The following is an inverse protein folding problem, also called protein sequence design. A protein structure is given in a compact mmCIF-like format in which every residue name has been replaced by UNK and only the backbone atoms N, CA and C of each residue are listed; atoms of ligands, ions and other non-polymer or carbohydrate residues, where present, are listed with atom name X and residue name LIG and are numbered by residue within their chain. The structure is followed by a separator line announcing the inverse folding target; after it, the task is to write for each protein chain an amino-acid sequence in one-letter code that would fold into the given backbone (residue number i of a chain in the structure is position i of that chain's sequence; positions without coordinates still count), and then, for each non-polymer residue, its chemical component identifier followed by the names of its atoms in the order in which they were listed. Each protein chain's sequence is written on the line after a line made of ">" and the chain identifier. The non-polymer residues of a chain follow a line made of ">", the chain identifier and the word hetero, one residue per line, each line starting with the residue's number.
data_IF_561662466830
#
_entry.id   IF_561662466830
#
_cell.length_a   1.000
_cell.length_b   1.000
_cell.length_c   1.000
_cell.angle_alpha   90.00
_cell.angle_beta   90.00
_cell.angle_gamma   90.00
#
_symmetry.space_group_name_H-M   'P 1'
#
loop_
_entity.id
_entity.type
_entity.pdbx_description
1 polymer ?
#
# COMPACT_ATOMS: atom_id res chain seq x y z
N UNK A 1 9.32 -9.96 -29.53
CA UNK A 1 8.72 -9.90 -28.51
C UNK A 1 8.43 -10.79 -27.38
N UNK A 2 9.19 -9.71 -26.80
CA UNK A 2 9.51 -10.33 -25.29
C UNK A 2 8.48 -10.69 -24.44
N UNK A 3 8.26 -12.64 -23.77
CA UNK A 3 7.05 -12.48 -23.27
C UNK A 3 7.37 -11.54 -21.50
N UNK A 4 6.70 -10.72 -21.03
CA UNK A 4 6.59 -10.24 -19.89
C UNK A 4 5.82 -10.55 -19.03
N UNK A 5 5.64 -10.64 -17.88
CA UNK A 5 4.09 -10.42 -17.02
C UNK A 5 4.04 -9.36 -16.16
N UNK A 6 2.80 -8.97 -16.44
CA UNK A 6 1.90 -7.63 -15.85
C UNK A 6 1.35 -7.97 -14.44
N UNK A 7 1.66 -7.16 -13.67
CA UNK A 7 1.32 -7.05 -12.36
C UNK A 7 -0.34 -6.23 -12.21
N UNK A 8 -1.32 -6.90 -11.82
CA UNK A 8 -2.46 -6.65 -11.82
C UNK A 8 -2.97 -6.39 -10.39
N UNK A 9 -3.36 -5.93 -9.76
CA UNK A 9 -3.72 -5.76 -8.35
C UNK A 9 -5.68 -5.15 -8.90
N UNK A 10 -6.09 -5.71 -8.28
CA UNK A 10 -7.94 -5.76 -8.08
C UNK A 10 -8.06 -4.85 -6.86
N UNK A 11 -8.85 -4.01 -7.01
CA UNK A 11 -9.02 -3.02 -5.88
C UNK A 11 -11.00 -2.59 -5.89
N UNK A 12 -11.59 -2.89 -5.15
CA UNK A 12 -13.00 -2.30 -4.72
C UNK A 12 -12.80 -1.16 -4.01
N UNK A 13 -14.07 -0.18 -4.46
CA UNK A 13 -14.33 1.02 -3.37
C UNK A 13 -15.66 1.58 -3.77
N UNK A 14 -16.14 1.94 -2.68
CA UNK A 14 -17.64 3.47 -3.37
C UNK A 14 -17.46 4.50 -3.07
N UNK A 15 -16.58 5.42 -3.77
CA UNK A 15 -16.45 6.90 -3.86
C UNK A 15 -17.44 7.23 -4.77
N UNK A 16 -18.25 8.74 -4.52
CA UNK A 16 -18.63 9.80 -5.44
C UNK A 16 -18.58 10.66 -6.68
N UNK A 17 -17.03 10.29 -6.59
CA UNK A 17 -16.69 10.58 -7.84
C UNK A 17 -16.23 9.58 -8.59
N UNK A 18 -15.71 9.61 -10.08
CA UNK A 18 -15.30 8.61 -11.07
C UNK A 18 -13.72 8.38 -10.84
N UNK A 19 -13.33 7.27 -10.75
CA UNK A 19 -11.86 6.84 -11.26
C UNK A 19 -11.07 7.79 -12.33
N UNK A 20 -10.15 8.31 -12.18
CA UNK A 20 -9.40 8.83 -12.87
C UNK A 20 -8.04 8.54 -12.81
N UNK A 21 -7.13 8.48 -13.72
CA UNK A 21 -5.68 8.01 -13.64
C UNK A 21 -4.81 8.64 -12.57
N UNK A 22 -4.78 10.00 -12.82
CA UNK A 22 -4.62 11.44 -12.22
C UNK A 22 -5.52 10.95 -10.43
N UNK A 23 -6.44 11.03 -10.55
CA UNK A 23 -7.15 11.39 -9.22
C UNK A 23 -6.45 10.10 -8.53
N UNK A 24 -6.77 8.53 -8.95
CA UNK A 24 -6.26 7.57 -8.50
C UNK A 24 -4.61 7.33 -7.75
N UNK A 25 -3.54 7.76 -8.72
CA UNK A 25 -1.90 7.95 -8.47
C UNK A 25 -1.72 9.06 -7.44
N UNK A 26 -2.90 10.30 -7.48
CA UNK A 26 -2.02 11.22 -6.37
C UNK A 26 -2.58 11.59 -5.20
N UNK A 27 -3.89 10.06 -4.76
CA UNK A 27 -4.23 10.45 -3.60
C UNK A 27 -3.06 9.78 -2.54
N UNK A 28 -2.98 10.57 -1.62
CA UNK A 28 -2.17 10.14 -0.22
C UNK A 28 -2.76 8.39 0.11
N UNK A 29 -3.84 7.85 0.16
CA UNK A 29 -4.38 7.09 0.59
C UNK A 29 -3.89 5.66 -0.22
N UNK A 30 -3.76 6.08 -1.35
CA UNK A 30 -3.19 5.02 -2.25
C UNK A 30 -1.90 5.14 -2.79
N UNK A 31 -1.23 5.49 -1.82
CA UNK A 31 0.58 5.22 -1.61
C UNK A 31 1.08 4.07 -0.93
N UNK A 32 0.41 3.35 -0.43
CA UNK A 32 0.23 2.35 0.12
C UNK A 32 -0.24 0.86 -0.65
N UNK A 33 -0.76 1.16 -2.02
CA UNK A 33 -1.17 0.58 -2.92
C UNK A 33 -0.34 0.49 -4.22
N UNK A 34 0.53 1.65 -4.15
CA UNK A 34 1.31 1.82 -5.33
C UNK A 34 2.36 0.81 -4.65
N UNK A 35 3.02 0.85 -2.98
CA UNK A 35 3.94 -0.29 -2.44
C UNK A 35 3.62 -1.33 -3.13
N UNK A 36 2.73 -2.03 -2.65
CA UNK A 36 1.59 -2.94 -2.91
C UNK A 36 2.20 -3.28 -4.19
N UNK A 37 2.01 -2.82 -5.16
CA UNK A 37 2.19 -3.35 -7.12
C UNK A 37 3.80 -3.37 -6.97
N UNK A 38 4.87 -2.51 -6.52
CA UNK A 38 5.99 -2.41 -6.44
C UNK A 38 6.34 -3.66 -5.78
N UNK A 39 6.33 -3.89 -4.61
CA UNK A 39 6.66 -5.04 -3.70
C UNK A 39 6.35 -6.73 -5.05
N UNK A 40 5.31 -6.81 -4.96
CA UNK A 40 4.60 -7.83 -6.16
C UNK A 40 5.87 -7.75 -7.11
N UNK A 41 6.00 -6.91 -7.75
CA UNK A 41 6.59 -6.76 -9.07
C UNK A 41 8.09 -6.89 -8.65
N UNK A 42 8.84 -6.59 -7.46
CA UNK A 42 9.80 -7.27 -7.42
C UNK A 42 10.09 -8.81 -6.66
N UNK A 43 9.16 -8.99 -5.83
CA UNK A 43 9.01 -10.47 -5.18
C UNK A 43 8.84 -11.47 -6.89
N UNK A 44 8.54 -11.32 -7.67
CA UNK A 44 7.97 -11.63 -9.10
C UNK A 44 9.51 -11.91 -9.93
N UNK A 45 10.21 -10.70 -9.80
CA UNK A 45 11.27 -10.38 -10.36
C UNK A 45 12.42 -11.67 -9.66
N UNK A 46 12.13 -11.45 -8.75
CA UNK A 46 12.83 -12.26 -7.84
C UNK A 46 13.12 -13.73 -8.27
N UNK A 47 11.87 -14.29 -8.22
CA UNK A 47 11.07 -15.90 -8.64
C UNK A 47 11.80 -15.82 -10.38
N UNK A 48 12.31 -14.84 -10.42
CA UNK A 48 13.33 -15.32 -12.24
C UNK A 48 11.94 -14.79 -13.33
N UNK A 49 10.92 -14.17 -13.36
CA UNK A 49 10.03 -13.98 -13.97
C UNK A 49 10.61 -12.37 -14.83
N UNK A 50 10.57 -12.27 -16.21
CA UNK A 50 10.45 -11.04 -16.93
C UNK A 50 9.41 -10.51 -16.62
N UNK A 51 9.58 -9.19 -15.55
CA UNK A 51 8.23 -8.57 -15.13
C UNK A 51 8.32 -7.45 -16.02
N UNK A 52 7.18 -7.02 -16.48
CA UNK A 52 6.84 -5.62 -17.40
C UNK A 52 6.72 -4.24 -16.18
N UNK A 53 7.78 -3.14 -16.73
CA UNK A 53 7.35 -2.23 -15.46
C UNK A 53 6.39 -1.49 -15.87
N UNK A 54 5.03 -1.89 -16.46
CA UNK A 54 4.01 -1.57 -16.42
C UNK A 54 3.10 -2.30 -15.64
N UNK A 55 2.76 -2.02 -14.71
CA UNK A 55 1.48 -3.11 -13.43
C UNK A 55 0.02 -2.03 -14.22
N UNK A 56 -1.08 -2.62 -13.55
CA UNK A 56 -2.47 -1.79 -13.36
C UNK A 56 -3.12 -2.09 -11.75
N UNK A 57 -4.00 -0.69 -11.65
CA UNK A 57 -5.14 -1.00 -10.63
C UNK A 57 -5.70 -1.79 -11.85
N UNK A 58 -7.02 -2.99 -11.46
CA UNK A 58 -8.18 -3.22 -12.03
C UNK A 58 -9.16 -2.35 -11.24
N UNK A 59 -10.12 -1.37 -11.02
CA UNK A 59 -10.72 -0.66 -9.72
C UNK A 59 -12.09 -0.88 -10.15
N UNK A 60 -12.84 -1.55 -9.42
CA UNK A 60 -14.08 -1.24 -9.27
C UNK A 60 -15.12 -0.91 -8.57
N UNK A 61 -15.36 0.46 -8.67
CA UNK A 61 -15.95 2.03 -7.75
C UNK A 61 -17.58 2.08 -7.89
N UNK A 62 -18.16 1.35 -6.70
CA UNK A 62 -19.47 1.24 -6.49
C UNK A 62 -19.98 2.47 -7.11
N UNK A 63 -21.66 2.56 -7.52
CA UNK A 63 -21.95 3.54 -8.00
C UNK A 63 -23.01 4.16 -6.93
N UNK A 64 -22.69 5.31 -5.96
CA UNK A 64 -23.18 5.95 -4.71
C UNK A 64 -23.93 6.82 -5.37
N UNK A 65 -24.27 7.12 -6.51
CA UNK A 65 -25.15 8.16 -7.36
C UNK A 65 -26.18 7.46 -7.84
N UNK A 66 -26.62 6.39 -7.46
CA UNK A 66 -27.88 5.75 -7.69
C UNK A 66 -28.66 6.30 -6.92
N UNK A 67 -30.26 6.43 -7.47
CA UNK A 67 -31.63 6.61 -6.50
C UNK A 67 -31.64 6.10 -5.69
N UNK A 68 -31.63 4.57 -5.70
CA UNK A 68 -31.85 3.82 -4.15
C UNK A 68 -31.22 2.51 -4.52
N UNK A 69 -31.10 1.62 -3.42
CA UNK A 69 -29.96 0.36 -3.58
C UNK A 69 -30.78 -0.93 -4.08
N UNK A 70 -32.08 -0.93 -4.26
CA UNK A 70 -32.94 -1.81 -4.74
C UNK A 70 -32.63 -3.19 -4.89
N UNK A 71 -31.63 -3.73 -3.88
CA UNK A 71 -30.79 -5.17 -3.57
C UNK A 71 -29.94 -5.41 -4.69
N UNK A 72 -29.46 -4.14 -5.30
CA UNK A 72 -28.21 -4.11 -6.27
C UNK A 72 -26.70 -3.00 -6.42
N UNK A 73 -25.83 -3.61 -6.50
CA UNK A 73 -24.82 -2.43 -6.39
C UNK A 73 -24.11 -2.49 -7.62
N UNK A 74 -24.76 -1.56 -8.68
CA UNK A 74 -23.66 -1.37 -10.15
C UNK A 74 -22.21 -1.06 -9.77
N UNK A 75 -21.69 -1.33 -10.67
CA UNK A 75 -20.12 -0.89 -10.38
C UNK A 75 -19.46 -0.38 -11.81
N UNK A 76 -18.91 0.92 -11.95
CA UNK A 76 -17.79 1.48 -12.55
C UNK A 76 -16.44 0.57 -12.35
N UNK A 77 -16.00 -0.05 -13.66
CA UNK A 77 -14.90 -0.28 -13.80
C UNK A 77 -13.54 0.37 -14.44
N UNK A 78 -12.81 0.40 -13.95
CA UNK A 78 -11.56 1.36 -14.69
C UNK A 78 -10.21 0.72 -14.15
N UNK A 79 -9.17 0.46 -15.49
CA UNK A 79 -8.00 -0.24 -15.54
C UNK A 79 -7.16 1.26 -15.24
N UNK A 80 -6.56 1.21 -14.59
CA UNK A 80 -5.18 2.10 -13.82
C UNK A 80 -4.26 2.00 -14.31
N UNK A 81 -3.11 2.29 -15.30
CA UNK A 81 -2.34 1.95 -15.44
C UNK A 81 -0.73 2.70 -14.62
N UNK A 82 0.12 1.63 -13.92
CA UNK A 82 0.92 2.54 -13.19
C UNK A 82 2.40 2.23 -13.33
N UNK A 83 3.18 2.99 -13.29
CA UNK A 83 4.37 2.57 -13.30
C UNK A 83 5.62 2.27 -12.54
N UNK A 84 5.61 1.09 -12.34
CA UNK A 84 6.47 0.43 -11.07
C UNK A 84 7.78 1.06 -10.85
N UNK A 85 8.22 0.91 -9.76
CA UNK A 85 9.74 1.53 -9.27
C UNK A 85 9.96 0.00 -7.87
N UNK A 86 10.95 -0.51 -8.98
CA UNK A 86 11.41 -1.28 -7.64
C UNK A 86 12.61 -1.03 -6.78
N UNK A 87 13.49 0.17 -7.18
CA UNK A 87 14.76 0.89 -7.45
C UNK A 87 14.33 0.54 -5.21
N UNK A 88 13.85 1.11 -5.22
CA UNK A 88 14.05 1.40 -3.05
C UNK A 88 13.67 -0.05 -2.24
N UNK A 89 13.03 -0.88 -2.98
CA UNK A 89 12.50 -1.94 -2.39
C UNK A 89 13.89 -2.90 -1.70
N UNK A 90 14.74 -3.29 -2.59
CA UNK A 90 16.11 -3.88 -1.93
C UNK A 90 16.47 -3.33 -0.61
N UNK A 91 16.66 -1.90 -0.83
CA UNK A 91 17.22 -1.35 0.24
C UNK A 91 16.30 -1.23 1.54
N UNK A 92 15.46 -0.79 1.23
CA UNK A 92 14.26 -1.04 2.62
C UNK A 92 14.30 -2.24 2.93
N UNK A 93 14.57 -2.94 2.35
CA UNK A 93 13.86 -5.04 2.85
C UNK A 93 15.27 -5.11 3.93
N UNK A 94 16.14 -4.66 3.39
CA UNK A 94 17.84 -4.85 4.28
C UNK A 94 17.64 -3.47 5.00
N UNK A 95 17.01 -2.36 5.48
CA UNK A 95 17.03 -1.42 6.42
C UNK A 95 16.12 -2.28 7.03
N UNK A 96 15.26 -2.68 7.52
CA UNK A 96 13.82 -3.65 7.92
C UNK A 96 14.64 -4.50 8.71
N UNK A 97 15.12 -5.28 8.10
CA UNK A 97 15.65 -6.60 8.77
C UNK A 97 16.80 -6.02 9.31
N UNK A 98 17.69 -5.03 8.99
CA UNK A 98 18.73 -4.63 10.24
C UNK A 98 18.42 -3.93 11.51
N UNK A 99 17.03 -3.32 11.47
CA UNK A 99 16.23 -3.09 12.40
C UNK A 99 15.74 -4.10 13.46
N UNK A 100 15.22 -5.13 12.79
CA UNK A 100 14.63 -6.31 13.37
C UNK A 100 15.61 -7.42 14.06
N UNK A 101 16.98 -7.18 13.54
CA UNK A 101 17.49 -8.20 14.27
C UNK A 101 18.21 -7.25 15.28
N UNK A 102 18.34 -6.07 15.28
CA UNK A 102 19.36 -5.21 16.16
C UNK A 102 18.86 -6.00 17.70
N UNK A 103 19.75 -5.25 18.26
CA UNK A 103 19.58 -5.85 19.86
C UNK A 103 19.59 -4.73 20.21
N UNK A 104 19.95 -3.47 19.77
CA UNK A 104 19.47 -1.37 20.14
C UNK A 104 17.73 -1.81 19.90
N UNK A 105 17.26 -1.16 20.49
CA UNK A 105 15.81 -0.30 20.46
C UNK A 105 15.88 0.54 18.86
N UNK A 106 15.25 1.05 18.23
CA UNK A 106 15.27 2.01 17.11
C UNK A 106 14.86 3.90 18.09
N UNK A 107 15.20 4.34 17.41
CA UNK A 107 15.07 5.67 17.38
C UNK A 107 13.88 5.99 17.57
N UNK A 108 12.68 6.67 18.68
CA UNK A 108 11.57 6.85 18.83
C UNK A 108 11.26 7.79 17.24
N UNK A 109 9.64 7.65 16.78
CA UNK A 109 9.26 8.32 15.60
C UNK A 109 7.92 9.00 16.85
N UNK A 110 8.03 10.76 16.30
CA UNK A 110 7.12 11.24 17.43
C UNK A 110 5.77 11.46 16.81
N UNK A 111 5.55 10.76 15.31
CA UNK A 111 4.33 10.64 14.96
C UNK A 111 3.87 9.31 15.00
N UNK A 112 4.71 8.27 15.84
CA UNK A 112 4.16 6.73 16.20
C UNK A 112 3.14 6.63 17.25
N UNK A 113 2.30 6.31 16.90
CA UNK A 113 1.11 6.18 18.23
C UNK A 113 1.06 5.06 19.54
N UNK A 114 2.26 4.12 18.70
CA UNK A 114 2.76 2.97 19.69
C UNK A 114 3.47 3.20 20.40
N UNK A 115 4.52 4.26 19.62
CA UNK A 115 5.73 4.93 20.60
C UNK A 115 5.27 6.06 21.65
N UNK A 116 4.18 6.54 21.39
CA UNK A 116 3.38 7.06 22.73
C UNK A 116 2.61 6.75 23.30
N UNK A 117 1.75 5.36 23.09
CA UNK A 117 1.72 4.66 24.20
C UNK A 117 2.54 3.97 24.90
N UNK A 118 3.92 3.48 24.47
CA UNK A 118 4.72 2.89 25.29
C UNK A 118 5.34 3.38 26.29
N UNK A 119 5.48 4.97 25.89
CA UNK A 119 6.05 5.84 26.85
C UNK A 119 5.49 6.45 28.01
N UNK A 120 4.06 6.92 27.41
CA UNK A 120 3.10 6.96 28.71
C UNK A 120 3.05 5.76 29.58
N UNK A 121 2.84 4.68 28.83
CA UNK A 121 3.04 3.61 29.84
C UNK A 121 3.82 3.34 31.03
N UNK A 122 4.98 3.13 30.47
CA UNK A 122 6.47 3.16 31.10
C UNK A 122 6.12 4.31 32.61
N UNK A 123 6.31 5.76 31.97
CA UNK A 123 5.70 6.48 32.81
C UNK A 123 4.53 6.01 33.92
N UNK A 124 3.55 5.10 33.94
CA UNK A 124 2.62 5.27 34.18
C UNK A 124 3.24 3.94 35.75
N UNK A 125 3.79 2.95 34.88
CA UNK A 125 4.76 1.79 35.84
C UNK A 125 5.76 2.19 36.41
N UNK A 126 6.65 2.95 35.96
CA UNK A 126 7.46 3.79 36.91
C UNK A 126 7.07 4.41 38.28
N UNK A 127 6.31 5.43 38.14
CA UNK A 127 5.63 6.29 39.01
C UNK A 127 4.83 4.96 39.85
N UNK A 128 4.63 3.91 39.80
CA UNK A 128 4.03 3.24 41.19
C UNK A 128 5.24 2.23 41.62
N UNK A 129 6.13 2.22 41.28
CA UNK A 129 7.10 1.58 42.55
C UNK A 129 8.08 2.63 43.44
N UNK A 130 7.45 3.85 43.76
CA UNK A 130 7.79 5.03 44.54
C UNK A 130 6.93 5.30 45.42
#
# INVERSE_FOLDING_TARGET
>A
MKQEVIVVDYKSQANRYPVTQEYYLSNVHHESYKIQLDVYGYLLSNMGLSVSNLGFFYVCNANRNADSFHGEMLFEETLVPYQLDLSWIEKAVKDMNNVLNSEQLPEINIHCENCAYARERALIEGNRLI
#
